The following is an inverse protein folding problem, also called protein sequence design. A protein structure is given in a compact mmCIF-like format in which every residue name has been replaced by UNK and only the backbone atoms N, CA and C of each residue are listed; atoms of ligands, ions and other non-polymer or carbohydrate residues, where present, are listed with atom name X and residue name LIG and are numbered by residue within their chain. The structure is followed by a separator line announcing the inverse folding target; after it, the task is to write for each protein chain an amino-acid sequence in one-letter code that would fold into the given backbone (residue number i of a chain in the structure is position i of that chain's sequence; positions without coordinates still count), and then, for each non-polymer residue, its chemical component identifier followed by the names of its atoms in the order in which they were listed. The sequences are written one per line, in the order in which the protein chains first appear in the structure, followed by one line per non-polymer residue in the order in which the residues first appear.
data_IF_005769864101
#
_entry.id   IF_005769864101
#
_cell.length_a   1.000
_cell.length_b   1.000
_cell.length_c   1.000
_cell.angle_alpha   90.00
_cell.angle_beta   90.00
_cell.angle_gamma   90.00
#
_symmetry.space_group_name_H-M   'P 1'
#
loop_
_entity.id
_entity.type
_entity.pdbx_description
1 polymer ?
#
# COMPACT_ATOMS: atom_id res chain seq x y z
N UNK A 1 8.81 26.23 -23.75
CA UNK A 1 8.62 26.61 -24.93
C UNK A 1 8.00 28.14 -24.21
N UNK A 2 8.27 29.09 -25.54
CA UNK A 2 7.03 30.06 -25.09
C UNK A 2 7.09 30.88 -23.10
N UNK A 3 8.25 30.72 -22.53
CA UNK A 3 7.88 30.88 -21.37
C UNK A 3 7.11 29.58 -20.14
N UNK A 4 7.01 28.39 -21.06
CA UNK A 4 6.05 27.19 -20.62
C UNK A 4 7.43 26.45 -20.58
N UNK A 5 7.50 25.85 -18.87
CA UNK A 5 9.30 24.72 -18.94
C UNK A 5 9.00 23.73 -18.48
N UNK A 6 7.31 23.07 -17.56
CA UNK A 6 7.25 21.95 -17.43
C UNK A 6 6.57 21.20 -18.04
N UNK A 7 7.21 20.00 -18.92
CA UNK A 7 6.58 18.60 -19.76
C UNK A 7 5.19 18.50 -19.03
N UNK A 8 4.52 18.28 -19.65
CA UNK A 8 3.10 17.20 -18.79
C UNK A 8 2.76 16.44 -20.18
N UNK A 9 3.38 14.79 -19.93
CA UNK A 9 2.67 14.20 -21.08
C UNK A 9 0.96 13.61 -20.79
N UNK A 10 0.45 13.26 -22.13
CA UNK A 10 -0.88 13.13 -22.28
C UNK A 10 -1.30 11.67 -21.86
N UNK A 11 -2.57 11.36 -21.46
CA UNK A 11 -3.43 11.80 -21.64
C UNK A 11 -4.06 13.03 -20.10
N UNK A 12 -3.90 14.16 -20.74
CA UNK A 12 -4.17 15.59 -19.32
C UNK A 12 -5.64 16.23 -20.05
N UNK A 13 -6.29 17.11 -19.74
CA UNK A 13 -7.25 17.57 -19.77
C UNK A 13 -7.72 19.17 -18.83
N UNK A 14 -8.00 19.99 -19.67
CA UNK A 14 -8.35 21.41 -18.65
C UNK A 14 -6.81 21.65 -17.36
N UNK A 15 -5.64 21.38 -18.00
CA UNK A 15 -4.34 21.91 -17.89
C UNK A 15 -4.22 23.38 -17.77
N UNK A 16 -4.00 24.12 -16.79
CA UNK A 16 -3.62 25.55 -16.69
C UNK A 16 -1.96 25.65 -17.36
N UNK A 17 -1.76 25.89 -18.71
CA UNK A 17 -1.00 26.64 -19.37
C UNK A 17 -0.12 26.94 -18.94
N UNK A 18 -0.11 28.47 -17.64
CA UNK A 18 0.26 29.12 -17.26
C UNK A 18 -0.55 29.81 -16.08
N UNK A 19 0.18 29.35 -14.71
CA UNK A 19 -1.08 29.32 -13.45
C UNK A 19 -0.58 30.67 -13.12
N UNK A 20 0.78 31.29 -13.44
CA UNK A 20 0.35 32.90 -13.09
C UNK A 20 0.62 33.96 -14.02
N UNK A 21 -0.29 33.23 -15.08
CA UNK A 21 -0.97 34.64 -16.06
C UNK A 21 -1.57 35.79 -15.06
N UNK A 22 -1.40 37.04 -15.53
CA UNK A 22 -1.24 38.20 -14.73
C UNK A 22 -2.37 39.16 -14.80
N UNK A 23 -2.69 38.44 -16.20
CA UNK A 23 -4.66 38.76 -17.04
C UNK A 23 -5.50 38.25 -16.13
N UNK A 24 -5.26 36.72 -15.24
CA UNK A 24 -6.70 36.03 -15.24
C UNK A 24 -6.90 35.20 -16.38
N UNK A 25 -6.39 35.24 -17.68
CA UNK A 25 -6.92 34.42 -19.02
C UNK A 25 -6.53 33.22 -18.28
N UNK A 26 -6.60 32.36 -17.71
CA UNK A 26 -5.95 30.93 -17.81
C UNK A 26 -6.63 29.92 -19.27
N UNK A 27 -5.27 29.82 -20.23
CA UNK A 27 -5.55 29.03 -21.15
C UNK A 27 -5.32 27.62 -21.01
N UNK A 28 -6.68 26.71 -21.14
CA UNK A 28 -6.51 25.37 -20.85
C UNK A 28 -6.19 24.61 -21.60
N UNK A 29 -5.15 23.69 -21.45
CA UNK A 29 -4.50 23.15 -22.60
C UNK A 29 -4.86 21.20 -22.25
N UNK A 30 -5.22 20.49 -23.43
CA UNK A 30 -5.25 19.39 -23.55
C UNK A 30 -4.42 18.52 -23.88
N UNK A 31 -4.10 17.38 -23.66
CA UNK A 31 -2.64 16.50 -24.69
C UNK A 31 -3.60 15.11 -24.57
N UNK A 32 -3.37 14.38 -26.03
CA UNK A 32 -3.64 13.28 -25.88
C UNK A 32 -2.59 12.41 -26.08
N UNK A 33 -3.09 10.95 -25.82
CA UNK A 33 -1.73 9.93 -25.29
C UNK A 33 -0.42 9.86 -26.77
N UNK A 34 0.85 10.59 -25.79
CA UNK A 34 1.91 10.49 -26.95
C UNK A 34 2.18 11.79 -27.28
N UNK A 35 1.22 13.40 -26.99
CA UNK A 35 1.71 14.00 -26.72
C UNK A 35 2.09 14.91 -25.76
N UNK A 36 2.93 15.68 -25.98
CA UNK A 36 3.58 16.47 -24.62
C UNK A 36 3.37 17.88 -24.45
N UNK A 37 2.47 18.64 -23.88
CA UNK A 37 2.14 20.10 -23.39
C UNK A 37 3.32 20.14 -23.01
N UNK A 38 3.77 21.81 -22.50
CA UNK A 38 4.44 21.97 -21.84
C UNK A 38 3.31 23.74 -20.96
N UNK A 39 3.95 23.80 -19.68
CA UNK A 39 3.15 24.47 -18.46
C UNK A 39 4.26 25.20 -17.76
N UNK A 40 3.61 26.43 -17.08
CA UNK A 40 4.57 27.38 -16.25
C UNK A 40 3.95 27.16 -15.18
N UNK A 41 4.29 26.61 -14.10
CA UNK A 41 3.59 26.03 -12.68
C UNK A 41 4.44 26.48 -11.39
N UNK A 42 5.68 27.01 -11.43
CA UNK A 42 6.50 27.14 -10.40
C UNK A 42 6.70 28.99 -10.03
N UNK A 43 6.25 29.72 -11.36
CA UNK A 43 6.39 31.13 -11.27
C UNK A 43 5.63 31.72 -9.87
N UNK A 44 4.67 30.69 -8.71
CA UNK A 44 4.89 31.34 -7.41
C UNK A 44 6.22 30.95 -6.93
N UNK A 45 6.85 30.12 -6.85
CA UNK A 45 8.04 29.73 -6.00
C UNK A 45 9.39 30.88 -6.76
N UNK A 46 9.28 30.97 -7.68
CA UNK A 46 10.39 32.13 -8.40
C UNK A 46 10.12 33.21 -7.55
N UNK A 47 8.82 33.76 -7.44
CA UNK A 47 8.20 34.68 -6.74
C UNK A 47 8.59 35.02 -5.41
N UNK A 48 8.50 33.56 -4.43
CA UNK A 48 8.57 33.60 -3.12
C UNK A 48 10.27 33.77 -2.84
N UNK A 49 10.85 33.07 -3.99
CA UNK A 49 12.52 32.92 -4.08
C UNK A 49 12.97 34.55 -3.75
N UNK A 50 12.42 35.65 -4.95
CA UNK A 50 12.35 37.13 -5.49
C UNK A 50 12.16 37.82 -4.60
N UNK A 51 11.04 37.45 -3.12
CA UNK A 51 10.58 37.99 -2.03
C UNK A 51 11.45 38.19 -0.65
N UNK A 52 11.98 36.82 -0.72
CA UNK A 52 13.11 36.04 0.44
C UNK A 52 14.12 37.20 0.68
N UNK A 53 13.94 37.85 1.83
CA UNK A 53 14.69 38.95 2.21
C UNK A 53 15.59 38.33 3.65
N UNK A 54 15.55 37.03 3.74
CA UNK A 54 16.81 36.38 4.36
C UNK A 54 18.35 36.24 4.29
N UNK A 55 18.48 36.13 2.38
CA UNK A 55 20.03 36.42 1.87
C UNK A 55 19.35 38.11 1.15
N UNK A 56 21.07 38.48 1.00
CA UNK A 56 21.60 39.58 0.46
C UNK A 56 22.07 38.82 -1.21
N UNK A 57 20.75 39.34 -2.06
CA UNK A 57 20.32 39.05 -3.20
C UNK A 57 21.58 40.14 -4.79
N UNK A 58 22.83 40.77 -3.92
CA UNK A 58 23.36 41.35 -4.68
C UNK A 58 23.00 42.63 -5.97
N UNK A 59 23.60 42.23 -6.98
CA UNK A 59 23.32 42.64 -8.12
C UNK A 59 22.33 42.07 -8.90
N UNK A 60 21.73 40.93 -8.64
CA UNK A 60 20.97 39.46 -8.84
C UNK A 60 19.39 40.57 -9.56
N UNK A 61 19.20 40.50 -10.70
CA UNK A 61 17.50 41.16 -10.94
C UNK A 61 16.78 39.92 -11.05
N UNK A 62 15.31 40.51 -11.21
CA UNK A 62 14.22 38.81 -10.58
C UNK A 62 14.32 38.08 -12.15
N UNK A 63 14.64 38.16 -12.86
CA UNK A 63 15.17 37.52 -14.32
C UNK A 63 16.26 36.17 -13.69
N UNK A 64 17.34 36.21 -12.71
CA UNK A 64 18.03 35.28 -12.54
C UNK A 64 17.19 34.82 -10.89
N UNK A 65 16.42 34.89 -10.66
CA UNK A 65 15.17 33.78 -9.33
C UNK A 65 14.71 33.56 -10.62
N UNK A 66 14.05 33.96 -12.28
CA UNK A 66 13.27 33.03 -12.55
C UNK A 66 14.06 31.85 -13.51
N UNK A 67 13.14 30.43 -13.57
CA UNK A 67 13.13 29.25 -13.84
C UNK A 67 13.48 29.02 -15.29
N UNK A 68 13.60 28.03 -16.24
CA UNK A 68 12.84 28.51 -17.67
C UNK A 68 13.55 28.76 -18.80
N UNK A 69 14.62 30.17 -18.56
CA UNK A 69 15.04 31.05 -19.44
C UNK A 69 15.48 29.93 -20.65
N UNK A 70 15.38 30.27 -21.89
CA UNK A 70 15.77 29.67 -23.17
C UNK A 70 14.90 28.50 -23.38
N UNK A 71 14.01 27.67 -22.65
CA UNK A 71 13.82 26.42 -22.55
C UNK A 71 14.31 25.66 -21.97
N UNK A 72 15.36 25.17 -21.41
CA UNK A 72 16.32 24.58 -21.03
C UNK A 72 17.22 24.64 -19.48
N UNK A 73 15.62 24.58 -18.68
CA UNK A 73 16.77 23.56 -17.61
C UNK A 73 15.10 22.92 -17.16
N UNK A 74 15.05 21.58 -16.71
CA UNK A 74 14.04 21.16 -15.31
C UNK A 74 14.96 21.40 -14.20
N UNK A 75 14.35 21.48 -13.31
CA UNK A 75 15.14 20.97 -11.73
C UNK A 75 15.40 19.71 -11.58
N UNK A 76 17.06 20.15 -11.79
CA UNK A 76 17.47 18.82 -11.27
C UNK A 76 17.77 18.78 -10.25
N UNK A 77 16.45 17.36 -9.58
CA UNK A 77 16.98 17.40 -8.60
C UNK A 77 18.31 16.06 -8.22
N UNK A 78 19.05 16.26 -7.09
CA UNK A 78 20.54 15.43 -7.53
C UNK A 78 20.06 14.06 -7.57
N UNK A 79 19.67 13.56 -9.07
CA UNK A 79 20.01 12.60 -8.73
C UNK A 79 21.08 11.77 -8.90
N UNK A 80 21.38 11.17 -7.67
CA UNK A 80 22.33 10.44 -7.13
C UNK A 80 22.13 9.14 -7.88
N UNK A 81 22.76 8.42 -8.65
CA UNK A 81 22.11 7.29 -9.61
C UNK A 81 21.85 6.63 -8.69
N UNK A 82 20.16 6.18 -9.68
CA UNK A 82 19.30 4.91 -8.37
C UNK A 82 19.52 3.69 -9.01
N UNK A 83 18.58 2.85 -8.51
CA UNK A 83 18.84 1.70 -8.92
C UNK A 83 17.27 2.17 -9.34
N UNK A 84 16.52 1.30 -10.43
CA UNK A 84 15.92 1.08 -11.42
C UNK A 84 14.34 1.56 -10.19
N UNK A 85 13.84 2.18 -10.90
CA UNK A 85 12.15 2.59 -10.22
C UNK A 85 11.55 1.52 -9.66
N UNK A 86 11.50 1.64 -8.62
CA UNK A 86 10.50 0.54 -7.25
C UNK A 86 8.88 0.21 -8.18
N UNK A 87 8.87 -1.17 -8.24
CA UNK A 87 7.66 -1.33 -8.94
C UNK A 87 6.23 -1.51 -7.77
N UNK A 88 5.12 -0.72 -8.98
CA UNK A 88 3.97 -0.35 -7.84
C UNK A 88 3.97 -1.87 -7.46
N UNK A 89 3.19 -1.81 -5.91
CA UNK A 89 2.87 -2.86 -5.14
C UNK A 89 1.58 -3.31 -4.12
N UNK A 90 0.84 -4.08 -3.85
CA UNK A 90 -0.13 -3.77 -2.77
C UNK A 90 0.06 -4.93 -2.30
N UNK A 91 -0.76 -4.53 -1.02
CA UNK A 91 -0.64 -5.90 -0.13
C UNK A 91 -1.71 -6.23 -0.03
N UNK A 92 -2.21 -7.77 0.32
CA UNK A 92 -3.66 -7.98 0.86
C UNK A 92 -3.23 -9.09 2.20
N UNK A 93 -4.24 -8.84 2.96
CA UNK A 93 -4.00 -9.36 4.26
C UNK A 93 -4.72 -10.45 4.36
N UNK A 94 -4.61 -11.37 4.95
CA UNK A 94 -5.54 -12.34 5.61
C UNK A 94 -4.94 -12.99 6.58
N UNK A 95 -6.06 -14.04 6.92
CA UNK A 95 -5.63 -14.86 8.48
C UNK A 95 -4.31 -15.42 8.01
N UNK A 96 -3.90 -14.87 9.25
CA UNK A 96 -2.26 -15.33 9.79
C UNK A 96 -0.99 -15.37 8.13
N UNK A 97 -1.62 -14.51 7.11
CA UNK A 97 -0.79 -14.44 6.50
C UNK A 97 -0.91 -13.06 5.71
N UNK A 98 0.11 -12.95 4.91
CA UNK A 98 0.28 -11.49 4.21
C UNK A 98 0.64 -11.91 2.37
N UNK A 99 -0.19 -11.47 1.54
CA UNK A 99 0.14 -11.05 0.32
C UNK A 99 0.72 -10.18 -0.69
N UNK A 100 2.11 -10.39 -0.54
CA UNK A 100 2.68 -9.08 -1.79
C UNK A 100 2.42 -9.50 -2.75
N UNK A 101 1.94 -8.39 -3.50
CA UNK A 101 1.92 -8.28 -5.26
C UNK A 101 2.54 -7.20 -5.57
N UNK A 102 3.25 -7.18 -6.57
CA UNK A 102 3.77 -6.19 -7.48
C UNK A 102 4.06 -6.57 -9.00
N UNK A 103 4.31 -5.24 -9.98
CA UNK A 103 4.11 -5.56 -10.99
C UNK A 103 5.99 -5.16 -11.45
N UNK A 104 6.07 -5.65 -13.03
CA UNK A 104 7.47 -5.65 -13.61
C UNK A 104 7.98 -4.14 -14.01
N UNK A 105 7.21 -3.27 -13.75
CA UNK A 105 7.83 -1.95 -13.79
C UNK A 105 8.94 -1.59 -13.76
N UNK A 106 9.82 -2.03 -12.75
CA UNK A 106 11.14 -2.10 -13.27
C UNK A 106 11.73 -2.67 -13.59
N UNK A 107 11.25 -3.84 -14.64
CA UNK A 107 12.25 -4.67 -15.37
C UNK A 107 12.36 -3.59 -16.73
N UNK A 108 10.86 -2.63 -17.05
CA UNK A 108 11.02 -2.05 -18.49
C UNK A 108 11.30 -0.60 -18.48
N UNK A 109 11.49 -0.08 -17.37
CA UNK A 109 11.84 1.18 -17.00
C UNK A 109 13.10 1.64 -16.46
N UNK A 110 14.12 2.38 -17.65
CA UNK A 110 15.16 2.24 -17.74
C UNK A 110 15.63 3.31 -16.17
N UNK A 111 17.01 2.85 -15.65
CA UNK A 111 17.34 4.36 -14.42
C UNK A 111 17.27 5.24 -14.95
N UNK A 112 16.39 6.71 -13.82
CA UNK A 112 16.27 7.66 -14.06
C UNK A 112 17.71 8.47 -14.11
N UNK A 113 18.79 7.77 -13.92
CA UNK A 113 20.41 8.53 -13.80
C UNK A 113 21.20 8.01 -15.09
N UNK A 114 21.29 6.54 -15.42
CA UNK A 114 21.66 6.35 -16.38
C UNK A 114 21.09 6.70 -17.89
N UNK A 115 19.83 6.73 -18.24
CA UNK A 115 18.66 5.93 -18.98
C UNK A 115 18.93 4.81 -19.70
N UNK A 116 19.83 3.69 -19.14
CA UNK A 116 19.87 2.41 -19.40
C UNK A 116 18.74 1.26 -18.23
N UNK A 117 18.86 0.35 -19.32
CA UNK A 117 17.91 -1.09 -19.24
C UNK A 117 18.96 -2.04 -18.21
N UNK A 118 19.36 -1.52 -16.82
CA UNK A 118 20.28 -2.34 -16.07
C UNK A 118 19.66 -3.06 -14.55
N UNK A 119 18.43 -3.59 -14.85
CA UNK A 119 17.92 -4.37 -13.88
C UNK A 119 18.43 -5.47 -13.88
N UNK A 120 18.71 -6.23 -12.92
CA UNK A 120 19.07 -7.15 -12.09
C UNK A 120 18.08 -7.89 -11.39
N UNK A 121 17.39 -7.47 -10.37
CA UNK A 121 15.95 -8.25 -9.35
C UNK A 121 16.02 -7.60 -8.77
N UNK A 122 14.66 -8.36 -7.72
CA UNK A 122 13.77 -7.55 -6.75
C UNK A 122 14.38 -7.98 -5.60
N UNK A 123 13.85 -7.14 -4.56
CA UNK A 123 14.19 -7.53 -2.68
C UNK A 123 12.72 -7.15 -2.24
N UNK A 124 12.78 -8.58 -1.09
CA UNK A 124 11.01 -8.20 -0.48
C UNK A 124 11.70 -7.87 0.95
N UNK A 125 11.53 -6.95 1.65
CA UNK A 125 11.87 -6.26 2.52
C UNK A 125 10.25 -6.18 3.57
N UNK A 126 10.46 -6.72 5.31
CA UNK A 126 9.68 -6.47 6.04
C UNK A 126 10.53 -5.71 6.81
N UNK A 127 9.77 -4.85 7.87
CA UNK A 127 9.77 -4.05 9.32
C UNK A 127 8.75 -4.95 10.07
N UNK A 128 9.10 -5.23 10.81
CA UNK A 128 8.36 -5.93 12.25
C UNK A 128 8.35 -5.03 13.39
N UNK A 129 7.56 -5.01 15.08
CA UNK A 129 7.97 -4.57 15.92
C UNK A 129 7.74 -3.10 16.02
N UNK A 130 7.63 -2.11 15.16
CA UNK A 130 7.37 -1.01 14.90
C UNK A 130 6.31 -0.17 16.15
N UNK A 131 6.71 0.87 16.89
CA UNK A 131 6.16 1.40 17.80
C UNK A 131 5.35 2.55 17.76
N UNK A 132 5.62 3.04 16.60
CA UNK A 132 5.37 3.95 16.40
C UNK A 132 5.58 5.22 16.94
N UNK A 133 7.17 6.00 16.62
CA UNK A 133 7.94 6.49 17.66
C UNK A 133 6.97 8.05 17.36
N UNK A 134 7.56 9.42 18.21
CA UNK A 134 6.78 10.40 18.37
C UNK A 134 7.40 10.85 16.54
N UNK A 135 5.83 11.64 16.42
CA UNK A 135 6.34 12.37 14.89
C UNK A 135 6.37 11.43 14.00
N UNK A 136 6.49 9.87 13.62
CA UNK A 136 5.88 9.18 12.68
C UNK A 136 4.70 8.68 12.68
N UNK A 137 4.48 8.18 11.42
CA UNK A 137 2.97 7.25 11.26
C UNK A 137 3.27 6.04 10.33
N UNK A 138 1.94 5.83 10.22
CA UNK A 138 2.00 4.36 8.83
C UNK A 138 2.28 4.90 8.00
N UNK A 139 2.35 6.52 7.66
CA UNK A 139 2.70 6.88 6.16
C UNK A 139 4.33 7.74 6.19
N UNK A 140 4.97 7.77 7.04
CA UNK A 140 6.68 8.38 7.11
C UNK A 140 6.80 6.52 7.69
N UNK A 141 6.32 5.48 7.71
CA UNK A 141 7.02 3.97 8.26
C UNK A 141 7.85 3.84 9.26
N UNK A 142 8.27 2.98 9.31
CA UNK A 142 9.51 2.51 10.49
C UNK A 142 10.86 2.90 9.82
N UNK A 143 11.38 2.54 10.68
CA UNK A 143 13.25 3.48 10.90
C UNK A 143 13.94 2.35 10.15
N UNK A 144 15.08 2.93 9.55
CA UNK A 144 16.03 2.12 8.57
C UNK A 144 16.39 0.33 9.33
N UNK A 145 16.61 0.67 10.26
CA UNK A 145 17.53 -0.62 11.63
C UNK A 145 16.27 -1.57 11.43
N UNK A 146 14.96 -1.08 11.16
CA UNK A 146 13.80 -2.11 11.67
C UNK A 146 13.87 -3.36 10.16
N UNK A 147 13.96 -2.84 9.13
CA UNK A 147 14.11 -3.57 7.86
C UNK A 147 14.76 -4.37 7.76
N UNK A 148 14.36 -5.97 7.71
CA UNK A 148 14.72 -7.24 7.30
C UNK A 148 14.43 -7.40 6.17
N UNK A 149 15.28 -8.10 5.32
CA UNK A 149 15.36 -8.75 3.98
C UNK A 149 14.92 -9.91 4.56
N UNK A 150 13.54 -10.15 3.21
CA UNK A 150 12.86 -11.58 3.54
C UNK A 150 13.62 -12.67 2.18
N UNK A 151 13.63 -11.57 0.96
CA UNK A 151 13.75 -12.78 0.01
C UNK A 151 14.41 -12.01 -1.29
N UNK A 152 15.56 -12.39 -1.58
CA UNK A 152 16.39 -11.76 -2.91
C UNK A 152 16.02 -12.41 -4.02
N UNK A 153 16.06 -12.23 -5.13
CA UNK A 153 15.83 -12.79 -6.25
C UNK A 153 16.08 -11.92 -7.60
N UNK A 154 17.03 -12.64 -8.73
CA UNK A 154 17.48 -11.83 -9.74
C UNK A 154 17.01 -12.68 -10.93
N UNK A 155 17.61 -12.43 -12.10
CA UNK A 155 17.71 -12.71 -13.79
C UNK A 155 18.87 -13.82 -13.75
N UNK A 156 18.69 -14.63 -14.53
CA UNK A 156 19.51 -15.93 -14.35
C UNK A 156 20.69 -15.50 -15.93
N UNK A 157 21.53 -14.19 -15.37
CA UNK A 157 22.35 -13.80 -16.08
C UNK A 157 24.16 -13.80 -15.98
N UNK A 158 24.24 -14.65 -14.65
CA UNK A 158 25.95 -15.26 -14.55
C UNK A 158 25.93 -13.60 -13.19
N UNK A 159 25.07 -13.01 -12.87
CA UNK A 159 25.52 -12.11 -11.90
C UNK A 159 24.86 -13.02 -10.63
N UNK A 160 25.58 -12.54 -9.68
CA UNK A 160 25.19 -13.60 -8.21
C UNK A 160 23.74 -12.16 -7.55
N UNK A 161 23.00 -13.11 -7.24
CA UNK A 161 22.78 -14.57 -6.77
C UNK A 161 22.26 -15.69 -7.62
N UNK A 162 21.83 -15.54 -8.95
CA UNK A 162 21.45 -16.09 -9.96
C UNK A 162 20.08 -17.29 -9.56
N UNK A 163 19.17 -16.93 -8.88
CA UNK A 163 17.66 -17.49 -8.28
C UNK A 163 16.62 -16.60 -9.17
N UNK A 164 16.59 -17.40 -10.17
CA UNK A 164 14.98 -16.84 -11.34
C UNK A 164 13.84 -16.60 -10.30
N UNK A 165 13.15 -15.62 -10.61
CA UNK A 165 11.87 -14.95 -10.25
C UNK A 165 10.68 -15.55 -11.28
N UNK A 166 11.00 -15.51 -12.57
CA UNK A 166 10.02 -15.60 -13.59
C UNK A 166 8.90 -16.66 -13.57
N UNK A 167 9.44 -17.89 -13.28
CA UNK A 167 9.10 -19.60 -13.36
C UNK A 167 7.48 -19.07 -12.48
N UNK A 168 6.03 -19.75 -12.97
CA UNK A 168 5.23 -19.74 -11.90
C UNK A 168 5.12 -20.03 -10.91
N UNK A 169 4.08 -18.91 -9.81
CA UNK A 169 3.92 -19.68 -8.46
C UNK A 169 3.40 -20.99 -8.28
N UNK A 170 2.82 -21.68 -9.29
CA UNK A 170 2.53 -23.18 -9.18
C UNK A 170 3.10 -24.15 -9.26
N UNK A 171 4.65 -23.81 -9.50
CA UNK A 171 6.01 -24.55 -10.01
C UNK A 171 7.03 -24.54 -9.00
N UNK A 172 7.32 -25.69 -8.56
CA UNK A 172 8.40 -25.63 -7.58
C UNK A 172 9.99 -26.32 -8.30
N UNK A 173 10.85 -25.16 -8.19
CA UNK A 173 11.99 -25.80 -8.61
C UNK A 173 13.41 -25.33 -7.29
N UNK A 174 14.24 -26.05 -7.42
CA UNK A 174 15.13 -26.03 -6.48
C UNK A 174 14.90 -25.48 -5.29
N UNK A 175 13.64 -26.30 -4.58
CA UNK A 175 12.77 -26.14 -3.10
C UNK A 175 12.61 -24.89 -3.17
N UNK A 176 12.52 -24.15 -4.19
CA UNK A 176 11.64 -23.02 -4.31
C UNK A 176 10.56 -22.65 -5.21
N UNK A 177 9.33 -21.71 -4.52
CA UNK A 177 8.03 -21.54 -5.62
C UNK A 177 8.54 -19.89 -6.49
N UNK A 178 7.83 -20.14 -7.61
CA UNK A 178 8.17 -19.06 -8.61
C UNK A 178 7.71 -17.85 -7.94
N UNK A 179 7.52 -16.35 -8.19
CA UNK A 179 6.74 -15.41 -7.94
C UNK A 179 6.00 -14.91 -9.29
N UNK A 180 6.21 -15.75 -10.48
CA UNK A 180 5.08 -15.00 -11.72
C UNK A 180 4.05 -15.56 -11.30
N UNK A 181 2.63 -14.88 -11.42
CA UNK A 181 1.03 -14.79 -11.12
C UNK A 181 0.93 -14.43 -12.47
N UNK A 182 0.14 -15.58 -13.10
CA UNK A 182 -1.18 -15.48 -14.01
C UNK A 182 -2.71 -15.25 -13.33
N UNK A 183 -3.14 -14.32 -12.93
CA UNK A 183 -4.52 -14.48 -12.43
C UNK A 183 -5.74 -15.18 -13.32
N UNK A 184 -5.08 -14.81 -14.30
CA UNK A 184 -6.38 -14.65 -15.66
C UNK A 184 -6.07 -16.67 -16.28
N UNK A 185 -5.55 -17.07 -15.85
CA UNK A 185 -4.75 -18.43 -16.56
C UNK A 185 -5.98 -19.49 -17.22
N UNK A 186 -7.29 -19.39 -16.24
CA UNK A 186 -8.56 -20.34 -16.29
C UNK A 186 -9.36 -19.56 -16.44
N UNK A 187 -9.39 -18.27 -16.91
CA UNK A 187 -10.86 -17.48 -17.21
C UNK A 187 -11.40 -17.88 -18.79
N UNK A 188 -12.37 -18.74 -18.99
CA UNK A 188 -12.91 -18.58 -20.31
C UNK A 188 -13.55 -17.30 -20.83
N UNK A 189 -13.27 -16.66 -21.88
CA UNK A 189 -13.56 -15.16 -22.82
C UNK A 189 -12.94 -14.17 -21.92
N UNK A 190 -11.77 -14.60 -21.43
CA UNK A 190 -10.77 -13.87 -20.63
C UNK A 190 -10.94 -11.85 -21.60
N UNK A 191 -10.44 -11.95 -22.98
CA UNK A 191 -10.35 -10.90 -23.39
C UNK A 191 -11.94 -10.07 -23.68
N UNK A 192 -12.86 -10.85 -23.47
CA UNK A 192 -13.89 -10.21 -23.49
C UNK A 192 -14.65 -9.26 -22.02
N UNK A 193 -13.96 -10.04 -20.98
CA UNK A 193 -13.94 -9.56 -19.45
C UNK A 193 -13.33 -8.29 -19.59
N UNK A 194 -12.10 -8.44 -19.82
CA UNK A 194 -11.40 -7.07 -19.86
C UNK A 194 -11.86 -5.90 -20.32
N UNK A 195 -11.85 -6.38 -21.59
CA UNK A 195 -12.69 -4.94 -22.88
C UNK A 195 -14.11 -4.35 -21.87
N UNK A 196 -14.90 -5.36 -21.23
CA UNK A 196 -15.89 -4.91 -19.94
C UNK A 196 -15.24 -4.34 -18.93
N UNK A 197 -14.65 -3.95 -18.33
CA UNK A 197 -13.59 -3.18 -17.82
C UNK A 197 -13.22 -2.10 -18.48
N UNK A 198 -12.13 -2.37 -19.26
CA UNK A 198 -11.92 -1.33 -19.86
C UNK A 198 -12.83 -0.46 -20.78
N UNK A 199 -14.17 -0.35 -20.78
CA UNK A 199 -15.19 0.17 -21.23
C UNK A 199 -15.55 1.16 -20.15
N UNK A 200 -15.74 0.24 -19.18
CA UNK A 200 -16.20 1.15 -17.65
C UNK A 200 -15.11 2.00 -17.33
N UNK A 201 -13.76 1.66 -16.76
CA UNK A 201 -12.77 2.55 -16.83
C UNK A 201 -12.40 3.72 -17.74
N UNK A 202 -12.95 3.76 -18.74
CA UNK A 202 -12.90 4.52 -19.92
C UNK A 202 -13.93 5.71 -19.68
N UNK A 203 -15.12 5.32 -19.60
CA UNK A 203 -16.12 6.36 -18.89
C UNK A 203 -16.47 6.90 -17.97
N UNK A 204 -15.65 6.29 -16.84
CA UNK A 204 -15.78 6.71 -14.78
C UNK A 204 -14.26 6.33 -14.72
N UNK A 205 -13.00 6.74 -14.87
CA UNK A 205 -12.02 6.66 -14.50
C UNK A 205 -11.71 6.94 -12.95
N UNK A 206 -12.53 7.87 -12.43
CA UNK A 206 -12.49 7.54 -10.54
C UNK A 206 -12.94 6.69 -10.52
N UNK A 207 -14.21 6.08 -10.79
CA UNK A 207 -14.85 4.74 -10.29
C UNK A 207 -13.96 3.89 -9.82
N UNK A 208 -14.71 2.94 -9.24
CA UNK A 208 -14.38 1.54 -8.88
C UNK A 208 -15.13 0.61 -9.66
N UNK A 209 -15.01 -0.60 -10.87
CA UNK A 209 -15.20 -1.27 -11.67
C UNK A 209 -16.05 -2.68 -10.64
N UNK A 210 -16.93 -1.97 -11.11
CA UNK A 210 -18.52 -3.64 -10.36
C UNK A 210 -17.76 -4.95 -10.72
N UNK A 211 -17.20 -5.26 -9.62
CA UNK A 211 -16.49 -7.18 -10.24
C UNK A 211 -18.16 -7.69 -10.37
N UNK A 212 -17.67 -8.43 -11.59
CA UNK A 212 -18.70 -9.43 -13.07
C UNK A 212 -19.23 -10.91 -11.41
N UNK A 213 -20.46 -10.95 -10.95
CA UNK A 213 -20.44 -12.02 -10.39
C UNK A 213 -20.11 -13.72 -11.10
N UNK A 214 -19.22 -13.87 -10.06
CA UNK A 214 -18.61 -15.18 -10.12
C UNK A 214 -17.16 -15.25 -10.19
N UNK A 215 -16.84 -13.86 -10.57
CA UNK A 215 -15.45 -13.57 -9.57
C UNK A 215 -15.10 -13.37 -8.84
N UNK A 216 -13.90 -13.41 -8.27
CA UNK A 216 -13.57 -13.08 -6.70
C UNK A 216 -12.75 -12.08 -6.32
N UNK A 217 -13.08 -10.84 -5.98
CA UNK A 217 -12.06 -9.93 -5.33
C UNK A 217 -11.02 -9.43 -5.76
N UNK A 218 -10.22 -10.72 -5.78
CA UNK A 218 -8.91 -10.64 -6.37
C UNK A 218 -9.08 -10.57 -8.07
N UNK A 219 -9.79 -11.67 -8.27
CA UNK A 219 -9.57 -11.67 -9.94
C UNK A 219 -10.02 -10.13 -10.00
N UNK A 220 -11.07 -9.64 -9.57
CA UNK A 220 -12.17 -8.41 -10.30
C UNK A 220 -10.97 -7.09 -9.99
N UNK A 221 -10.19 -7.19 -8.92
CA UNK A 221 -9.28 -5.89 -8.82
C UNK A 221 -7.73 -6.30 -9.19
N UNK A 222 -7.21 -7.29 -9.83
CA UNK A 222 -6.21 -7.00 -10.94
C UNK A 222 -7.34 -7.15 -12.04
N UNK A 223 -8.04 -7.84 -12.79
CA UNK A 223 -9.09 -7.12 -14.00
C UNK A 223 -9.05 -5.55 -13.92
N UNK A 224 -9.47 -4.49 -13.23
CA UNK A 224 -9.82 -3.65 -13.31
C UNK A 224 -7.90 -2.84 -13.23
N UNK A 225 -7.05 -3.48 -12.71
CA UNK A 225 -6.01 -2.81 -13.04
C UNK A 225 -5.36 -3.36 -14.38
N UNK A 226 -5.62 -4.23 -14.90
CA UNK A 226 -5.50 -5.15 -16.15
C UNK A 226 -5.90 -4.03 -17.21
N UNK A 227 -7.33 -3.58 -16.97
CA UNK A 227 -7.86 -2.42 -17.62
C UNK A 227 -7.68 -0.89 -17.72
N UNK A 228 -7.41 -0.95 -16.56
CA UNK A 228 -6.54 0.65 -16.32
C UNK A 228 -5.28 0.76 -17.52
N UNK A 229 -4.59 -0.16 -17.19
CA UNK A 229 -3.19 -0.48 -17.45
C UNK A 229 -3.76 -0.62 -18.91
N UNK A 230 -4.82 -1.89 -19.90
CA UNK A 230 -4.51 -1.92 -21.35
C UNK A 230 -5.39 -0.50 -22.50
N UNK A 231 -5.89 0.26 -20.97
CA UNK A 231 -6.58 1.92 -21.45
C UNK A 231 -4.80 2.43 -21.35
N UNK A 232 -3.65 2.13 -21.06
CA UNK A 232 -2.68 2.97 -21.45
C UNK A 232 -2.45 3.91 -20.05
N UNK A 233 -3.30 3.79 -19.34
CA UNK A 233 -2.81 3.97 -17.62
C UNK A 233 -1.60 3.89 -17.31
N UNK A 234 -0.83 2.58 -17.33
CA UNK A 234 0.30 1.43 -17.48
C UNK A 234 1.21 1.02 -18.42
N UNK A 235 0.37 0.12 -19.68
CA UNK A 235 0.60 -0.69 -20.72
C UNK A 235 2.17 -1.66 -20.95
N UNK A 236 2.09 -2.53 -20.88
CA UNK A 236 2.64 -3.78 -21.33
C UNK A 236 3.45 -4.79 -20.10
N UNK A 237 3.06 -4.96 -19.03
CA UNK A 237 3.37 -5.63 -17.84
C UNK A 237 3.12 -6.94 -17.63
N UNK A 238 4.06 -7.50 -16.17
CA UNK A 238 3.27 -8.66 -15.58
C UNK A 238 3.31 -8.40 -14.36
N UNK A 239 2.52 -9.64 -13.38
CA UNK A 239 2.38 -9.55 -11.76
C UNK A 239 2.92 -10.56 -11.52
N UNK A 240 3.80 -10.35 -10.05
CA UNK A 240 4.77 -11.18 -9.37
C UNK A 240 3.70 -11.36 -7.57
N UNK A 241 3.67 -12.15 -7.17
CA UNK A 241 3.01 -12.38 -6.24
C UNK A 241 3.70 -13.74 -4.97
N UNK A 242 3.92 -12.77 -3.99
CA UNK A 242 4.96 -13.42 -2.93
C UNK A 242 4.22 -13.65 -1.70
N UNK A 243 4.19 -14.98 -0.75
CA UNK A 243 3.30 -15.26 0.64
C UNK A 243 3.78 -15.14 1.65
N UNK A 244 3.73 -13.91 2.70
CA UNK A 244 4.47 -14.74 3.93
C UNK A 244 3.52 -15.07 5.21
N UNK A 245 3.82 -16.49 5.37
CA UNK A 245 3.13 -17.00 6.25
C UNK A 245 3.27 -16.98 7.62
N UNK A 246 4.76 -15.90 8.07
CA UNK A 246 4.94 -16.39 9.41
C UNK A 246 4.61 -15.21 9.89
N UNK A 247 3.50 -14.43 9.79
CA UNK A 247 2.98 -13.59 9.94
C UNK A 247 2.16 -13.83 11.01
N UNK A 248 1.32 -12.70 12.12
CA UNK A 248 0.80 -13.35 13.14
C UNK A 248 -0.52 -11.89 13.08
N UNK A 249 -1.55 -12.35 12.52
CA UNK A 249 -3.23 -11.67 12.99
C UNK A 249 -3.05 -10.29 14.03
N UNK A 250 -3.20 -9.40 13.50
CA UNK A 250 -3.35 -7.90 14.74
C UNK A 250 -1.80 -7.52 14.81
N UNK A 251 -1.51 -7.87 14.34
CA UNK A 251 0.45 -7.29 14.59
C UNK A 251 0.59 -6.37 13.56
N UNK A 252 1.85 -4.94 13.78
CA UNK A 252 1.90 -4.44 12.21
C UNK A 252 3.20 -4.82 11.62
N UNK A 253 2.62 -4.88 10.54
CA UNK A 253 3.87 -5.20 9.20
C UNK A 253 3.65 -4.03 8.36
N UNK A 254 4.94 -3.41 7.61
CA UNK A 254 5.48 -2.88 6.71
C UNK A 254 5.92 -3.95 6.18
N UNK A 255 6.00 -4.14 4.16
CA UNK A 255 6.49 -4.33 3.32
C UNK A 255 6.68 -3.56 2.33
N UNK A 256 8.04 -3.94 2.12
CA UNK A 256 8.62 -3.50 0.71
C UNK A 256 9.05 -3.94 -0.20
N UNK A 257 8.60 -3.73 -1.52
CA UNK A 257 9.47 -4.56 -2.54
C UNK A 257 10.16 -3.47 -3.41
N UNK A 258 11.32 -3.64 -3.71
CA UNK A 258 12.74 -2.60 -4.24
C UNK A 258 13.34 -3.82 -5.27
N UNK A 259 13.46 -2.44 -6.34
CA UNK A 259 14.76 -2.96 -7.55
C UNK A 259 15.98 -3.16 -7.16
N UNK A 260 17.08 -3.52 -7.81
CA UNK A 260 18.31 -3.58 -8.17
C UNK A 260 19.06 -3.22 -9.32
N UNK A 261 20.17 -3.16 -9.40
CA UNK A 261 20.86 -3.05 -10.75
C UNK A 261 21.95 -3.56 -11.09
N UNK A 262 22.79 -4.15 -12.22
CA UNK A 262 23.78 -4.11 -12.56
C UNK A 262 24.58 -3.47 -13.15
N UNK A 263 25.82 -3.34 -13.12
CA UNK A 263 26.81 -2.96 -14.20
C UNK A 263 27.07 -3.11 -15.04
N UNK A 264 26.74 -2.97 -16.37
CA UNK A 264 27.26 -3.30 -17.89
C UNK A 264 28.32 -2.92 -17.95
N UNK A 265 29.11 -4.31 -18.79
CA UNK A 265 30.59 -3.69 -19.15
C UNK A 265 30.46 -4.29 -20.47
N UNK A 266 30.72 -3.34 -21.68
CA UNK A 266 30.73 -4.08 -23.33
C UNK A 266 29.57 -4.41 -23.40
N UNK A 267 28.27 -3.82 -23.13
CA UNK A 267 27.22 -4.40 -23.28
C UNK A 267 26.70 -6.24 -22.84
N UNK A 268 27.53 -6.49 -21.40
CA UNK A 268 27.09 -7.49 -20.57
C UNK A 268 26.70 -7.24 -19.23
N UNK A 269 25.56 -7.64 -18.34
CA UNK A 269 26.37 -7.64 -17.28
C UNK A 269 27.23 -8.21 -16.58
N UNK A 270 28.27 -7.71 -15.57
CA UNK A 270 29.56 -7.68 -14.90
C UNK A 270 29.26 -8.63 -13.46
N UNK A 271 28.29 -7.57 -12.82
CA UNK A 271 28.10 -7.74 -11.40
C UNK A 271 26.87 -6.62 -10.77
N UNK A 272 26.29 -6.94 -9.95
CA UNK A 272 25.57 -5.92 -8.74
C UNK A 272 25.97 -4.99 -8.87
N UNK A 273 25.51 -3.65 -9.04
CA UNK A 273 25.55 -2.23 -8.68
C UNK A 273 25.04 -1.56 -7.63
N UNK A 274 23.87 -0.99 -7.65
CA UNK A 274 23.28 -0.39 -6.20
C UNK A 274 21.66 -0.93 -6.13
N UNK A 275 20.72 -0.37 -5.28
CA UNK A 275 20.25 -0.57 -4.62
C UNK A 275 19.03 -0.23 -4.55
N UNK A 276 17.39 0.15 -4.45
CA UNK A 276 16.57 0.60 -3.90
C UNK A 276 16.89 0.33 -2.04
N UNK A 277 16.33 1.38 -1.61
CA UNK A 277 16.06 1.70 -0.49
C UNK A 277 14.59 0.88 0.04
N UNK A 278 14.86 0.13 1.62
CA UNK A 278 13.66 -0.23 1.64
C UNK A 278 12.64 0.31 2.30
N UNK A 279 12.95 1.62 2.68
CA UNK A 279 12.20 2.62 2.87
C UNK A 279 11.32 3.65 1.60
N UNK A 280 11.48 3.25 0.49
CA UNK A 280 11.42 4.11 -0.46
C UNK A 280 10.12 3.31 -0.89
N UNK A 281 9.49 2.63 -1.02
CA UNK A 281 8.39 1.87 -1.25
C UNK A 281 7.66 0.98 -0.75
N UNK A 282 6.97 1.43 0.54
CA UNK A 282 6.25 0.67 1.45
C UNK A 282 4.93 0.83 1.48
N UNK A 283 4.29 -0.38 1.80
CA UNK A 283 2.99 -0.44 2.16
C UNK A 283 2.98 -0.66 3.68
N UNK A 284 1.76 -0.47 4.75
CA UNK A 284 1.86 -0.43 6.14
C UNK A 284 0.10 -1.52 6.09
N UNK A 285 0.55 -2.77 6.48
CA UNK A 285 -0.67 -3.81 6.82
C UNK A 285 -0.48 -4.24 8.53
N UNK A 286 -2.20 -5.05 8.55
CA UNK A 286 -2.22 -5.45 9.99
C UNK A 286 -2.63 -7.02 9.56
N UNK A 287 -2.87 -8.36 9.30
CA UNK A 287 -3.94 -8.92 9.04
C UNK A 287 -4.30 -9.49 10.30
N UNK A 288 -5.94 -9.92 10.09
CA UNK A 288 -6.77 -10.09 10.44
C UNK A 288 -7.45 -11.43 10.71
N UNK A 289 -7.92 -12.34 11.72
CA UNK A 289 -8.93 -13.69 11.42
C UNK A 289 -9.69 -13.00 10.41
N UNK A 290 -10.01 -14.37 9.53
CA UNK A 290 -11.26 -14.56 8.68
C UNK A 290 -12.37 -14.60 9.16
N UNK A 291 -13.64 -14.13 9.09
CA UNK A 291 -14.61 -14.21 8.98
C UNK A 291 -15.69 -15.30 9.25
N UNK A 292 -15.89 -15.85 10.47
CA UNK A 292 -16.60 -17.33 10.19
C UNK A 292 -17.95 -17.57 9.18
N UNK A 293 -17.69 -18.62 8.12
CA UNK A 293 -18.95 -18.55 7.10
C UNK A 293 -20.00 -19.30 8.29
N UNK A 294 -21.44 -19.40 7.63
CA UNK A 294 -21.93 -20.40 8.38
C UNK A 294 -22.30 -21.86 8.12
N UNK A 295 -21.92 -22.36 7.29
CA UNK A 295 -22.17 -23.73 7.54
C UNK A 295 -20.38 -24.21 8.35
N UNK A 296 -19.86 -23.27 8.52
CA UNK A 296 -18.31 -23.43 8.95
C UNK A 296 -18.09 -22.78 10.15
N UNK A 297 -19.35 -22.70 11.38
CA UNK A 297 -19.35 -21.71 12.55
C UNK A 297 -19.21 -22.46 13.81
N UNK A 298 -18.45 -22.50 14.67
CA UNK A 298 -18.44 -22.51 15.72
C UNK A 298 -18.06 -21.87 16.41
N UNK A 299 -19.23 -21.45 17.72
CA UNK A 299 -19.54 -20.45 18.78
C UNK A 299 -18.26 -20.24 19.98
N UNK A 300 -17.53 -21.57 19.89
CA UNK A 300 -16.60 -21.74 21.31
C UNK A 300 -15.11 -21.14 20.22
N UNK A 301 -15.23 -21.66 18.76
CA UNK A 301 -13.67 -20.29 18.34
C UNK A 301 -13.67 -18.85 18.47
N UNK A 302 -14.90 -18.01 18.62
CA UNK A 302 -14.78 -17.08 19.04
C UNK A 302 -14.47 -16.49 20.56
N UNK A 303 -13.09 -15.66 20.28
CA UNK A 303 -12.40 -15.74 21.69
C UNK A 303 -11.89 -14.12 21.59
N UNK A 304 -11.54 -13.04 22.71
CA UNK A 304 -10.77 -11.92 22.59
C UNK A 304 -9.61 -12.36 22.87
N UNK A 305 -8.41 -11.84 22.45
CA UNK A 305 -6.62 -11.97 22.64
C UNK A 305 -6.33 -10.37 22.92
N UNK A 306 -5.58 -9.69 23.51
CA UNK A 306 -4.88 -10.89 24.55
C UNK A 306 -5.87 -11.31 25.94
N UNK A 307 -6.05 -12.98 26.59
CA UNK A 307 -6.59 -13.07 27.73
C UNK A 307 -5.54 -14.04 28.17
N UNK A 308 -5.19 -14.06 29.71
CA UNK A 308 -5.66 -12.51 30.23
C UNK A 308 -5.11 -10.82 29.27
N UNK A 309 -5.71 -9.64 29.24
CA UNK A 309 -5.61 -8.93 28.76
C UNK A 309 -4.51 -8.23 30.07
N UNK A 310 -3.31 -7.90 29.76
CA UNK A 310 -2.51 -6.89 30.65
C UNK A 310 -1.68 -6.21 29.94
N UNK A 311 -0.92 -5.50 30.49
CA UNK A 311 0.29 -4.68 29.78
C UNK A 311 1.08 -5.46 29.09
N UNK A 312 1.74 -6.61 29.55
CA UNK A 312 2.94 -7.80 29.09
C UNK A 312 2.24 -8.44 28.11
N UNK A 313 0.77 -8.74 27.58
CA UNK A 313 0.28 -9.49 26.73
C UNK A 313 -0.07 -8.43 25.89
N UNK A 314 -0.79 -7.45 25.63
CA UNK A 314 -0.82 -5.77 24.76
C UNK A 314 0.31 -5.25 24.30
N UNK A 315 1.42 -5.93 25.26
CA UNK A 315 3.12 -4.93 24.11
C UNK A 315 3.12 -5.01 22.87
N UNK A 316 2.85 -6.24 22.32
CA UNK A 316 3.74 -6.88 20.80
C UNK A 316 2.95 -6.09 20.20
N UNK A 317 1.62 -5.40 20.46
CA UNK A 317 1.00 -4.57 19.04
C UNK A 317 0.25 -3.14 20.18
N UNK A 318 1.42 -2.80 20.85
CA UNK A 318 0.95 -1.82 21.34
C UNK A 318 2.07 -0.61 20.37
N UNK A 319 1.09 0.64 20.21
CA UNK A 319 1.83 1.48 19.77
C UNK A 319 2.10 2.81 20.57
N UNK A 320 2.64 3.36 20.20
CA UNK A 320 2.84 5.11 20.95
C UNK A 320 1.42 5.80 21.02
N UNK A 321 0.88 6.34 21.72
CA UNK A 321 -0.70 6.91 21.80
C UNK A 321 -0.11 8.09 20.35
N UNK A 322 -1.16 8.46 19.90
CA UNK A 322 -1.29 9.50 18.47
C UNK A 322 -2.97 10.17 18.85
N UNK A 323 -3.36 10.81 18.13
CA UNK A 323 -4.53 11.57 18.26
C UNK A 323 -5.95 10.55 17.59
N UNK A 324 -5.61 9.56 16.80
CA UNK A 324 -6.48 8.57 16.17
C UNK A 324 -6.60 7.27 17.30
N UNK A 325 -5.56 7.16 18.04
CA UNK A 325 -5.47 6.26 19.06
C UNK A 325 -4.72 6.31 19.73
N UNK A 326 -5.53 7.32 21.40
CA UNK A 326 -4.91 7.69 21.90
C UNK A 326 -4.60 7.02 23.50
N UNK A 327 -4.79 5.33 23.16
CA UNK A 327 -4.88 4.35 24.07
C UNK A 327 -3.35 3.67 24.07
N UNK A 328 -3.27 3.41 22.68
CA UNK A 328 -1.90 3.06 21.77
C UNK A 328 -2.67 1.17 22.31
N UNK A 329 -2.92 0.60 22.89
CA UNK A 329 -3.32 -0.47 23.69
C UNK A 329 -5.10 -0.78 22.87
N UNK A 330 -5.27 -2.02 22.41
CA UNK A 330 -6.38 -2.73 22.11
C UNK A 330 -6.38 -4.41 22.67
N UNK A 331 -7.50 -4.66 22.84
CA UNK A 331 -8.01 -6.16 22.71
C UNK A 331 -8.70 -6.42 21.26
N UNK A 332 -8.96 -7.37 20.89
CA UNK A 332 -9.67 -7.58 19.52
C UNK A 332 -10.53 -9.49 19.74
N UNK A 333 -11.40 -9.07 19.19
CA UNK A 333 -12.40 -9.85 18.99
C UNK A 333 -12.17 -11.03 17.96
N UNK A 334 -12.03 -12.27 17.90
CA UNK A 334 -11.79 -12.74 16.36
C UNK A 334 -12.66 -14.02 15.92
N UNK A 335 -12.47 -14.44 14.88
CA UNK A 335 -13.49 -15.05 14.15
C UNK A 335 -14.49 -14.88 14.58
N UNK A 336 -15.03 -13.56 14.05
CA UNK A 336 -16.54 -12.97 14.34
C UNK A 336 -17.25 -13.81 12.96
N UNK A 337 -18.68 -13.98 13.27
CA UNK A 337 -19.84 -13.94 12.44
C UNK A 337 -19.54 -13.73 10.71
N UNK A 338 -19.58 -14.16 9.29
CA UNK A 338 -19.41 -13.23 8.18
C UNK A 338 -21.08 -12.86 8.33
N UNK A 339 -21.32 -11.81 8.84
CA UNK A 339 -22.78 -10.95 8.88
C UNK A 339 -22.52 -10.09 9.84
N UNK A 340 -23.41 -9.45 9.71
CA UNK A 340 -23.14 -7.84 10.57
C UNK A 340 -23.74 -8.36 12.37
N UNK A 341 -22.83 -8.16 13.00
CA UNK A 341 -23.14 -8.30 14.66
C UNK A 341 -22.53 -7.41 15.75
N UNK A 342 -23.19 -7.52 16.77
CA UNK A 342 -22.99 -6.19 17.47
C UNK A 342 -22.57 -7.50 19.11
N UNK A 343 -21.14 -6.44 19.45
CA UNK A 343 -20.47 -7.26 20.47
C UNK A 343 -20.71 -5.66 21.56
N UNK A 344 -20.98 -6.94 22.52
CA UNK A 344 -21.72 -5.82 24.02
C UNK A 344 -20.79 -6.81 25.01
N UNK A 345 -20.18 -5.84 25.96
CA UNK A 345 -18.82 -5.86 26.93
C UNK A 345 -19.85 -5.68 28.50
N UNK A 346 -19.98 -6.16 29.20
CA UNK A 346 -20.19 -6.20 30.47
C UNK A 346 -19.21 -6.45 31.63
N UNK A 347 -19.27 -5.65 33.09
CA UNK A 347 -18.60 -6.37 33.99
C UNK A 347 -19.87 -7.80 34.72
N UNK A 348 -18.94 -8.40 35.73
CA UNK A 348 -19.66 -9.45 36.70
C UNK A 348 -20.77 -9.10 36.61
N UNK A 349 -21.38 -7.72 37.40
CA UNK A 349 -22.41 -7.41 37.92
C UNK A 349 -23.63 -6.99 36.70
N UNK A 350 -23.15 -7.51 35.30
CA UNK A 350 -23.95 -7.25 34.33
C UNK A 350 -24.38 -5.55 33.57
N UNK A 351 -23.25 -4.98 34.26
CA UNK A 351 -23.36 -3.53 34.10
C UNK A 351 -22.67 -3.33 32.38
N UNK A 352 -23.58 -2.49 31.19
CA UNK A 352 -22.87 -2.70 30.68
C UNK A 352 -21.50 -1.46 30.20
N UNK A 353 -20.87 -1.90 29.72
CA UNK A 353 -19.33 -1.18 29.39
C UNK A 353 -19.08 -0.38 28.00
N UNK A 354 -19.58 -1.26 27.29
CA UNK A 354 -19.33 -0.86 26.02
C UNK A 354 -20.13 -1.69 24.87
N UNK A 355 -20.84 -1.31 23.91
CA UNK A 355 -21.33 -2.05 22.61
C UNK A 355 -20.37 -1.45 20.90
N UNK A 356 -19.66 -2.68 20.59
CA UNK A 356 -19.17 -2.62 19.56
C UNK A 356 -20.06 -2.91 18.31
N UNK A 357 -19.70 -2.48 17.25
CA UNK A 357 -20.78 -3.09 15.70
C UNK A 357 -19.54 -3.40 14.68
N UNK A 358 -19.81 -4.39 14.69
CA UNK A 358 -19.27 -4.98 13.17
C UNK A 358 -19.68 -5.50 11.82
N UNK A 359 -19.31 -4.94 11.21
CA UNK A 359 -20.09 -5.13 9.60
C UNK A 359 -20.36 -6.97 9.20
N UNK A 360 -19.49 -7.70 9.67
CA UNK A 360 -19.19 -9.15 8.71
C UNK A 360 -18.55 -9.24 7.90
N UNK A 361 -17.59 -8.73 8.06
CA UNK A 361 -16.19 -8.88 7.08
C UNK A 361 -15.97 -8.33 5.60
N UNK A 362 -16.53 -7.24 5.48
CA UNK A 362 -16.56 -6.19 4.73
C UNK A 362 -15.15 -5.05 4.91
N UNK A 363 -13.99 -5.09 4.24
CA UNK A 363 -12.80 -4.20 4.24
C UNK A 363 -12.43 -4.24 5.71
N UNK A 364 -12.55 -3.50 6.21
CA UNK A 364 -10.47 -3.41 7.27
C UNK A 364 -11.31 -4.17 8.21
N UNK A 365 -12.39 -5.07 8.69
CA UNK A 365 -12.50 -5.30 10.16
C UNK A 365 -12.72 -7.19 9.76
N UNK A 366 -12.74 -7.60 8.63
CA UNK A 366 -12.41 -9.56 7.87
C UNK A 366 -13.76 -9.59 9.96
N UNK A 367 -12.67 -10.84 9.89
CA UNK A 367 -13.52 -11.09 11.60
C UNK A 367 -13.28 -11.00 12.73
N UNK A 368 -12.55 -9.38 12.75
CA UNK A 368 -11.77 -8.98 13.65
C UNK A 368 -12.46 -7.83 14.00
N UNK A 369 -12.71 -7.44 15.26
CA UNK A 369 -13.42 -5.99 15.59
C UNK A 369 -12.04 -5.69 17.30
N UNK A 370 -12.07 -4.50 16.89
CA UNK A 370 -11.02 -3.97 17.81
C UNK A 370 -11.74 -3.03 18.90
N UNK A 371 -11.17 -3.42 20.35
CA UNK A 371 -11.37 -2.45 21.03
C UNK A 371 -9.97 -1.69 21.84
N UNK A 372 -10.04 -0.48 22.89
CA UNK A 372 -8.92 0.41 22.94
C UNK A 372 -9.34 0.66 24.52
N UNK A 373 -10.29 -0.34 24.90
CA UNK A 373 -10.15 -0.70 26.47
C UNK A 373 -11.13 0.57 27.44
N UNK A 374 -11.32 1.58 26.65
CA UNK A 374 -12.62 2.55 26.86
C UNK A 374 -13.63 2.78 26.88
N UNK A 375 -14.09 2.43 27.81
CA UNK A 375 -15.92 2.67 27.88
C UNK A 375 -16.39 3.82 27.48
N UNK A 376 -17.85 3.36 27.48
CA UNK A 376 -19.32 4.33 26.77
C UNK A 376 -18.83 5.76 27.35
N UNK A 377 -18.46 5.97 28.31
CA UNK A 377 -18.35 7.04 28.86
C UNK A 377 -16.90 8.27 28.67
N UNK A 378 -16.43 7.46 27.88
CA UNK A 378 -14.74 7.93 27.64
C UNK A 378 -14.14 7.57 29.00
N UNK A 379 -14.48 6.75 29.79
CA UNK A 379 -13.40 6.41 30.83
C UNK A 379 -12.55 4.91 30.31
N UNK A 380 -11.63 4.84 30.97
CA UNK A 380 -10.79 3.43 30.73
C UNK A 380 -11.31 2.82 31.84
N UNK A 381 -11.60 1.18 31.35
CA UNK A 381 -11.63 0.28 32.12
C UNK A 381 -11.23 -0.64 33.39
N UNK A 382 -11.52 -0.94 34.40
CA UNK A 382 -10.76 -1.58 35.33
C UNK A 382 -10.37 -2.41 35.25
N UNK A 383 -8.98 -3.10 36.12
CA UNK A 383 -8.78 -4.92 36.37
C UNK A 383 -10.27 -4.92 36.73
N UNK A 384 -10.54 -6.16 36.21
CA UNK A 384 -11.66 -6.79 36.30
C UNK A 384 -11.79 -8.55 35.43
N UNK A 385 -12.45 -9.00 35.74
CA UNK A 385 -13.47 -10.12 34.85
C UNK A 385 -14.57 -9.40 33.76
N UNK A 386 -14.53 -9.29 32.83
CA UNK A 386 -15.86 -8.73 31.66
C UNK A 386 -16.17 -9.91 30.73
N UNK A 387 -17.74 -9.64 30.86
CA UNK A 387 -18.54 -10.81 29.47
C UNK A 387 -18.30 -10.31 28.43
N UNK A 388 -18.76 -11.30 27.45
CA UNK A 388 -19.01 -10.40 26.09
C UNK A 388 -20.50 -10.46 25.73
N UNK A 389 -21.31 -10.57 24.81
CA UNK A 389 -21.88 -11.58 24.18
C UNK A 389 -22.14 -10.82 22.96
N UNK A 390 -21.46 -11.91 21.94
CA UNK A 390 -22.00 -11.45 20.21
C UNK A 390 -23.42 -11.68 19.98
N UNK A 391 -23.57 -10.62 19.65
CA UNK A 391 -25.06 -11.05 19.13
C UNK A 391 -25.05 -10.83 16.98
N UNK A 392 -25.94 -11.60 16.52
CA UNK A 392 -25.56 -11.80 15.12
C UNK A 392 -26.81 -11.08 14.71
N UNK A 393 -26.91 -10.40 13.46
CA UNK A 393 -28.06 -10.40 12.64
C UNK A 393 -29.00 -11.35 12.08
N UNK A 394 -27.70 -12.34 11.89
CA UNK A 394 -28.63 -12.96 11.24
C UNK A 394 -28.39 -14.96 11.86
N UNK A 395 -29.93 -14.77 11.91
CA UNK A 395 -30.46 -15.75 13.10
C UNK A 395 -30.26 -17.55 12.71
N UNK A 396 -28.96 -17.46 11.52
CA UNK A 396 -28.24 -18.86 11.40
C UNK A 396 -27.00 -19.59 12.20
N UNK A 397 -26.37 -17.69 12.65
CA UNK A 397 -25.38 -17.89 13.19
C UNK A 397 -25.95 -17.62 14.80
N UNK A 398 -25.46 -18.70 15.91
CA UNK A 398 -25.63 -18.84 17.21
C UNK A 398 -25.16 -17.75 18.08
N UNK A 399 -25.77 -17.49 18.96
CA UNK A 399 -25.64 -16.31 19.93
C UNK A 399 -24.21 -16.65 20.79
N UNK A 400 -22.99 -15.92 21.07
CA UNK A 400 -21.87 -16.33 21.65
C UNK A 400 -22.14 -15.72 23.09
N UNK A 401 -21.98 -16.37 24.42
CA UNK A 401 -21.40 -15.44 25.44
C UNK A 401 -19.89 -16.22 26.18
N UNK A 402 -19.00 -15.05 25.85
CA UNK A 402 -17.65 -15.55 26.88
C UNK A 402 -17.15 -14.49 27.89
N UNK A 403 -16.03 -14.98 28.15
CA UNK A 403 -15.47 -13.92 29.39
C UNK A 403 -13.69 -14.06 29.23
N UNK A 404 -13.09 -12.66 29.59
CA UNK A 404 -11.58 -12.31 29.33
C UNK A 404 -11.53 -11.65 30.87
N UNK A 405 -10.33 -11.37 30.92
CA UNK A 405 -10.03 -10.84 32.27
C UNK A 405 -9.37 -9.29 31.92
N UNK A 406 -9.33 -8.83 32.51
CA UNK A 406 -7.91 -7.13 31.87
C UNK A 406 -7.09 -7.08 33.95
N UNK A 407 -6.38 -6.46 33.63
CA UNK A 407 -4.95 -6.33 34.48
C UNK A 407 -4.08 -5.56 34.06
N UNK A 408 -4.70 -4.06 34.48
CA UNK A 408 -3.70 -2.95 34.86
C UNK A 408 -2.97 -2.91 35.78
#
# INVERSE_FOLDING_TARGET
VEGRETPVPGPVSGIVADSCAADGNFELLNALRGDVIWINNDCRDEIELWENTQCSKGDATFTAFQTGVDGKETQVNWLVGSAPPPPNMRLLPGNDKVVVMWDNFSEVTPDVSTLELDFEGYRIWRADGWTRPMGTSVLSGPPRELWQLIEERDILNNVSPNIDFRYPISEVRDDRVGWQYEPLKGLDGKDAVIRLFEESVWYSPLDTVACPPGLSNSECDTLEAMARYNLGFEGGLQYYKFIDESVHNGMHYFYSVTAYDHLIANGVPVKVGKFGDSSSNFAYTSPLSDPQDVDEYEDDEVYVVPNPATAVTMSPWQLDPNMDDPTGIKVEFRNLPRCRNTVRIFTMSGDLVEVLYHNGGSGDQQGTLVWDLVSRNGQNVTSGVYLFAVEPEDERFEKVIGKFVIIR
#
